data_IF_502735261459
#
_entry.id   IF_502735261459
#
_cell.length_a   1.000
_cell.length_b   1.000
_cell.length_c   1.000
_cell.angle_alpha   90.00
_cell.angle_beta   90.00
_cell.angle_gamma   90.00
#
_symmetry.space_group_name_H-M   'P 1'
#
loop_
_entity.id
_entity.type
_entity.pdbx_description
1 polymer ?
#
# COMPACT_ATOMS: atom_id res chain seq x y z
N UNK A 1 1.35 -11.28 22.85
CA UNK A 1 1.71 -11.30 21.68
C UNK A 1 0.98 -10.42 20.99
N UNK A 2 1.14 -9.14 20.81
CA UNK A 2 1.11 -7.61 20.28
C UNK A 2 0.06 -7.69 18.83
N UNK A 3 -1.10 -7.87 18.87
CA UNK A 3 -1.80 -8.58 17.48
C UNK A 3 -1.16 -7.75 16.70
N UNK A 4 -1.14 -7.94 15.47
CA UNK A 4 -1.02 -7.11 13.90
C UNK A 4 -2.40 -6.31 14.29
N UNK A 5 -2.22 -5.30 14.22
CA UNK A 5 -3.57 -4.64 13.80
C UNK A 5 -3.41 -3.54 12.84
N UNK A 6 -3.87 -4.06 11.83
CA UNK A 6 -3.81 -2.52 10.77
C UNK A 6 -5.63 -2.17 10.56
N UNK A 7 -5.55 -1.12 10.73
CA UNK A 7 -6.76 -0.26 10.24
C UNK A 7 -6.48 0.23 8.70
N UNK A 8 -7.73 -0.23 8.50
CA UNK A 8 -8.06 0.10 6.68
C UNK A 8 -8.28 1.28 6.71
N UNK A 9 -8.94 2.10 7.61
CA UNK A 9 -8.93 3.49 7.16
C UNK A 9 -7.90 4.26 7.77
N UNK A 10 -7.04 4.06 8.53
CA UNK A 10 -5.76 4.36 8.39
C UNK A 10 -4.98 4.50 7.37
N UNK A 11 -4.62 3.32 7.21
CA UNK A 11 -4.01 2.88 5.63
C UNK A 11 -4.70 3.76 4.25
N UNK A 12 -5.75 3.60 4.51
CA UNK A 12 -6.33 4.67 3.00
C UNK A 12 -6.25 6.35 3.64
N UNK A 13 -6.06 6.56 4.68
CA UNK A 13 -5.65 8.56 4.73
C UNK A 13 -3.93 8.11 4.54
N UNK A 14 -3.61 7.29 4.75
CA UNK A 14 -1.87 7.48 4.44
C UNK A 14 -1.77 7.44 2.89
N UNK A 15 -2.43 6.43 2.23
CA UNK A 15 -2.90 6.84 0.53
C UNK A 15 -2.90 7.92 -0.10
N UNK A 16 -4.01 8.17 0.65
CA UNK A 16 -4.49 9.56 0.15
C UNK A 16 -3.52 10.76 0.27
N UNK A 17 -2.46 10.80 1.65
CA UNK A 17 -1.31 11.72 1.28
C UNK A 17 -0.31 11.94 0.54
N UNK A 18 -0.03 10.48 0.72
CA UNK A 18 0.66 9.62 -0.72
C UNK A 18 0.69 10.19 -1.65
N UNK A 19 -0.53 9.83 -2.36
CA UNK A 19 -1.49 10.46 -3.35
C UNK A 19 -1.03 12.26 -3.64
N UNK A 20 -1.59 13.11 -2.63
CA UNK A 20 -1.57 14.14 -2.46
C UNK A 20 0.37 14.46 -2.93
N UNK A 21 1.00 14.07 -2.35
CA UNK A 21 2.26 14.62 -2.37
C UNK A 21 3.01 14.01 -3.72
N UNK A 22 2.73 13.07 -4.36
CA UNK A 22 2.97 12.58 -5.28
C UNK A 22 2.44 13.48 -6.84
N UNK A 23 1.52 14.12 -6.29
CA UNK A 23 0.89 15.22 -7.45
C UNK A 23 1.77 16.53 -7.43
N UNK A 24 1.94 16.82 -6.23
CA UNK A 24 3.32 17.57 -5.95
C UNK A 24 4.49 17.54 -7.27
N UNK A 25 5.24 16.53 -6.77
CA UNK A 25 5.74 15.87 -7.27
C UNK A 25 5.86 15.76 -8.86
N UNK A 26 4.28 15.35 -9.41
CA UNK A 26 4.63 15.36 -10.63
C UNK A 26 4.12 16.61 -11.44
N UNK A 27 3.75 17.81 -10.42
CA UNK A 27 3.39 18.88 -11.13
C UNK A 27 5.33 20.18 -11.16
N UNK A 28 5.76 19.38 -10.18
CA UNK A 28 7.11 19.98 -10.27
C UNK A 28 7.87 19.73 -11.43
N UNK A 29 7.75 17.84 -11.87
CA UNK A 29 8.35 17.66 -13.23
C UNK A 29 7.80 17.92 -14.19
N UNK A 30 6.89 18.33 -14.64
CA UNK A 30 5.84 19.22 -15.59
C UNK A 30 6.47 20.43 -15.74
N UNK A 31 6.62 20.72 -14.55
CA UNK A 31 7.30 22.61 -14.71
C UNK A 31 8.65 22.41 -14.94
N UNK A 32 9.31 21.66 -15.05
CA UNK A 32 10.81 21.73 -14.89
C UNK A 32 11.29 22.27 -16.93
N UNK A 33 11.01 22.06 -17.87
CA UNK A 33 11.33 22.75 -18.96
C UNK A 33 11.22 24.11 -18.89
N UNK A 34 9.86 24.44 -18.43
CA UNK A 34 9.57 25.67 -18.72
C UNK A 34 10.41 26.42 -17.67
N UNK A 35 11.21 26.33 -16.17
CA UNK A 35 11.77 26.62 -15.77
C UNK A 35 13.38 26.84 -16.06
N UNK A 36 13.70 25.47 -17.16
CA UNK A 36 14.86 25.31 -17.79
C UNK A 36 15.06 26.25 -18.96
N UNK A 37 14.09 26.66 -19.80
CA UNK A 37 14.12 27.79 -20.39
C UNK A 37 14.18 28.96 -19.78
N UNK A 38 13.60 29.85 -18.76
CA UNK A 38 13.67 30.87 -17.84
C UNK A 38 15.33 31.04 -17.42
N UNK A 39 15.95 29.90 -16.79
CA UNK A 39 17.03 29.98 -16.60
C UNK A 39 17.82 29.93 -18.04
N UNK A 40 17.92 29.23 -18.64
CA UNK A 40 18.95 30.06 -20.17
C UNK A 40 18.58 30.97 -20.36
N UNK A 41 17.22 32.22 -20.35
CA UNK A 41 17.31 33.19 -20.89
C UNK A 41 17.85 34.24 -20.16
N UNK A 42 17.80 33.60 -18.26
CA UNK A 42 19.03 34.72 -17.28
C UNK A 42 20.29 34.49 -17.80
N UNK A 43 20.79 33.51 -18.49
CA UNK A 43 22.33 33.35 -18.71
C UNK A 43 22.53 33.83 -20.03
N UNK A 44 21.73 34.73 -20.57
CA UNK A 44 22.12 35.65 -21.92
C UNK A 44 22.09 34.36 -23.08
N UNK A 45 21.39 33.74 -23.03
CA UNK A 45 21.16 32.46 -23.69
C UNK A 45 22.16 31.81 -24.36
N UNK A 46 23.22 31.53 -23.78
CA UNK A 46 24.35 31.18 -23.74
C UNK A 46 24.55 29.45 -23.88
N UNK A 47 24.72 29.37 -25.24
CA UNK A 47 24.64 27.76 -25.86
C UNK A 47 25.39 26.61 -25.16
N UNK A 48 26.36 27.03 -24.31
CA UNK A 48 27.06 25.72 -23.44
C UNK A 48 26.00 25.68 -22.25
N UNK A 49 25.87 26.74 -21.87
CA UNK A 49 24.54 26.32 -20.61
C UNK A 49 23.37 25.55 -20.71
N UNK A 50 22.67 26.20 -21.82
CA UNK A 50 21.76 25.38 -23.01
C UNK A 50 21.96 23.50 -23.11
N UNK A 51 23.12 23.47 -23.72
CA UNK A 51 23.09 22.06 -23.50
C UNK A 51 23.20 21.34 -22.41
N UNK A 52 24.56 21.87 -21.62
CA UNK A 52 24.38 21.22 -20.45
C UNK A 52 22.56 21.10 -19.13
N UNK A 53 22.19 22.09 -19.38
CA UNK A 53 20.62 21.65 -18.94
C UNK A 53 20.10 20.31 -19.42
N UNK A 54 19.89 20.49 -21.13
CA UNK A 54 19.64 19.39 -21.75
C UNK A 54 20.04 17.89 -21.39
N UNK A 55 21.48 18.33 -21.36
CA UNK A 55 21.79 17.24 -20.63
C UNK A 55 21.58 16.73 -19.56
N UNK A 56 21.72 17.94 -18.30
CA UNK A 56 21.22 17.31 -17.02
C UNK A 56 19.49 16.13 -17.07
N UNK A 57 18.85 17.41 -17.62
CA UNK A 57 17.74 16.20 -17.87
C UNK A 57 17.34 15.31 -18.23
N UNK A 58 18.14 15.42 -19.41
CA UNK A 58 18.12 13.69 -20.05
C UNK A 58 18.96 12.58 -18.88
N UNK A 59 19.74 12.94 -18.36
CA UNK A 59 20.59 12.02 -17.66
C UNK A 59 19.36 11.57 -16.45
N UNK A 60 18.54 12.48 -15.66
CA UNK A 60 17.60 12.36 -14.51
C UNK A 60 16.28 12.05 -14.86
N UNK A 61 15.66 12.08 -16.65
CA UNK A 61 15.02 11.43 -16.62
C UNK A 61 14.36 10.56 -16.16
N UNK A 62 14.82 9.24 -16.75
CA UNK A 62 14.57 8.00 -16.20
C UNK A 62 15.28 8.04 -14.60
N UNK A 63 15.98 8.63 -13.83
CA UNK A 63 15.81 8.64 -12.48
C UNK A 63 13.96 9.26 -12.09
N UNK A 64 13.68 9.76 -12.67
CA UNK A 64 12.17 11.14 -12.08
C UNK A 64 11.23 10.04 -12.44
N UNK A 65 11.21 9.30 -13.65
CA UNK A 65 10.25 7.84 -13.84
C UNK A 65 10.24 6.77 -12.65
N UNK A 66 11.52 6.84 -12.21
CA UNK A 66 11.64 5.50 -11.34
C UNK A 66 11.21 5.78 -10.78
N UNK A 67 11.08 7.18 -9.57
CA UNK A 67 10.22 7.54 -8.34
C UNK A 67 9.10 7.46 -8.65
N UNK A 68 8.20 7.82 -9.62
CA UNK A 68 6.93 7.67 -9.95
C UNK A 68 6.63 5.94 -10.19
N UNK A 69 7.20 5.11 -10.39
CA UNK A 69 6.81 3.39 -10.94
C UNK A 69 7.20 3.10 -8.93
N UNK A 70 7.99 3.91 -8.03
CA UNK A 70 8.20 3.13 -7.09
C UNK A 70 7.12 3.50 -6.56
N UNK A 71 6.53 4.77 -5.93
CA UNK A 71 5.37 5.65 -5.53
C UNK A 71 4.51 4.91 -5.82
N UNK A 72 4.10 4.40 -7.59
CA UNK A 72 2.77 3.71 -7.78
C UNK A 72 2.72 2.60 -6.99
N UNK A 73 3.97 1.90 -7.42
CA UNK A 73 4.03 0.39 -7.04
C UNK A 73 4.07 0.34 -5.10
N UNK A 74 4.16 1.08 -4.41
CA UNK A 74 3.82 1.28 -3.14
C UNK A 74 2.92 1.53 -2.74
N UNK A 75 2.14 2.40 -3.41
CA UNK A 75 0.24 2.40 -2.94
C UNK A 75 -0.11 1.70 -3.44
N UNK A 76 -0.02 0.79 -4.65
CA UNK A 76 -0.85 -0.59 -5.14
C UNK A 76 -0.33 -1.78 -4.01
N UNK A 77 0.77 -2.10 -3.30
CA UNK A 77 1.04 -2.71 -2.63
C UNK A 77 0.28 -2.78 -1.55
N UNK A 78 0.81 -1.42 -1.06
CA UNK A 78 -0.02 -1.38 0.43
C UNK A 78 -1.47 -1.88 0.45
N UNK A 79 -2.32 -0.99 -0.64
CA UNK A 79 -3.50 -0.99 -0.83
C UNK A 79 -4.22 -2.71 -0.81
N UNK A 80 -3.17 -3.45 -1.63
CA UNK A 80 -3.17 -5.20 -1.63
C UNK A 80 -3.38 -5.55 -0.86
N UNK A 81 -2.07 -5.31 -0.15
CA UNK A 81 -1.88 -5.93 1.22
C UNK A 81 -2.97 -5.60 2.62
N UNK A 82 -3.96 -4.54 2.59
CA UNK A 82 -4.85 -4.40 3.35
C UNK A 82 -6.06 -5.10 2.63
N UNK A 83 -6.17 -5.11 1.71
CA UNK A 83 -7.32 -5.96 0.90
C UNK A 83 -7.35 -7.28 1.36
N UNK A 84 -5.80 -8.29 1.27
CA UNK A 84 -5.59 -9.46 1.89
C UNK A 84 -5.61 -9.82 3.56
N UNK A 85 -5.53 -8.51 4.12
CA UNK A 85 -5.99 -8.42 5.51
C UNK A 85 -7.33 -8.89 5.87
N UNK A 86 -8.13 -8.42 5.27
CA UNK A 86 -9.31 -7.97 5.54
C UNK A 86 -9.78 -9.32 4.62
N UNK A 87 -9.83 -10.04 3.85
CA UNK A 87 -9.96 -11.46 3.34
C UNK A 87 -9.92 -12.16 4.06
N UNK A 88 -8.53 -12.29 4.28
CA UNK A 88 -7.82 -13.36 5.57
C UNK A 88 -9.01 -13.30 6.84
N UNK A 89 -9.04 -12.60 7.15
CA UNK A 89 -10.20 -12.19 8.43
C UNK A 89 -11.19 -12.53 7.98
N UNK A 90 -12.29 -12.26 6.84
CA UNK A 90 -13.56 -13.00 6.89
C UNK A 90 -13.07 -14.49 6.90
N UNK A 91 -11.88 -15.23 6.00
CA UNK A 91 -12.16 -16.61 5.38
C UNK A 91 -12.44 -16.81 7.29
N UNK A 92 -10.88 -16.97 7.92
CA UNK A 92 -11.20 -17.44 9.14
C UNK A 92 -12.34 -17.52 10.34
N UNK A 93 -12.87 -16.23 9.93
CA UNK A 93 -14.57 -15.79 10.72
C UNK A 93 -15.12 -17.00 9.87
N UNK A 94 -15.40 -17.29 8.60
CA UNK A 94 -15.91 -17.96 7.70
C UNK A 94 -16.02 -19.68 8.38
N UNK A 95 -14.30 -19.86 8.63
CA UNK A 95 -14.25 -21.16 9.09
C UNK A 95 -14.71 -21.64 10.18
N UNK A 96 -14.66 -20.44 11.14
CA UNK A 96 -15.10 -21.22 12.46
C UNK A 96 -16.24 -21.29 12.48
N UNK A 97 -17.34 -20.40 12.02
CA UNK A 97 -18.86 -20.53 11.96
C UNK A 97 -19.06 -21.67 11.16
N UNK A 98 -18.17 -22.60 9.74
CA UNK A 98 -18.88 -23.67 9.87
C UNK A 98 -18.21 -24.91 10.77
N UNK A 99 -17.26 -24.22 11.32
CA UNK A 99 -17.00 -25.73 12.29
C UNK A 99 -17.62 -25.58 13.35
N UNK A 100 -18.22 -24.51 13.66
CA UNK A 100 -18.80 -24.37 15.17
C UNK A 100 -20.38 -24.94 14.12
N UNK A 101 -20.99 -25.21 13.72
CA UNK A 101 -22.08 -25.35 12.73
C UNK A 101 -22.21 -26.63 13.09
N UNK A 102 -21.38 -27.40 12.53
CA UNK A 102 -20.65 -28.45 12.73
C UNK A 102 -20.65 -29.38 13.70
N UNK A 103 -19.87 -29.53 14.90
CA UNK A 103 -19.88 -28.98 15.75
C UNK A 103 -21.83 -29.08 16.83
N UNK A 104 -22.52 -28.01 16.54
CA UNK A 104 -23.48 -28.19 16.98
C UNK A 104 -24.51 -28.75 16.17
N UNK A 105 -24.48 -29.28 15.06
CA UNK A 105 -24.93 -30.34 14.49
C UNK A 105 -24.94 -31.92 15.36
N UNK A 106 -23.75 -32.34 15.55
CA UNK A 106 -23.57 -33.21 16.56
C UNK A 106 -23.99 -33.45 18.01
N UNK A 107 -24.56 -32.57 18.28
CA UNK A 107 -25.11 -32.52 19.79
C UNK A 107 -24.50 -32.81 20.88
N UNK A 108 -23.02 -33.13 20.62
CA UNK A 108 -22.66 -33.05 22.44
C UNK A 108 -21.84 -32.13 23.16
N UNK A 109 -23.18 -31.17 24.06
CA UNK A 109 -22.35 -30.09 24.80
C UNK A 109 -22.10 -31.03 25.96
N UNK A 110 -20.83 -31.25 26.20
CA UNK A 110 -20.00 -32.10 27.23
C UNK A 110 -20.22 -30.83 28.23
N UNK A 111 -21.05 -31.07 29.46
CA UNK A 111 -21.60 -30.56 30.74
C UNK A 111 -20.41 -30.11 31.56
N UNK A 112 -19.77 -29.05 31.72
CA UNK A 112 -18.35 -28.77 32.40
C UNK A 112 -18.60 -29.36 33.78
N UNK A 113 -18.78 -30.38 33.76
CA UNK A 113 -18.22 -31.03 35.74
C UNK A 113 -18.46 -32.64 35.37
N UNK A 114 -18.47 -33.54 34.27
CA UNK A 114 -17.89 -34.55 34.57
C UNK A 114 -16.93 -35.48 34.59
N UNK A 115 -16.19 -35.69 35.42
CA UNK A 115 -15.09 -36.42 35.76
C UNK A 115 -15.65 -37.77 36.55
N UNK A 116 -15.47 -38.79 35.08
CA UNK A 116 -15.97 -40.00 36.02
C UNK A 116 -15.96 -41.11 34.36
N UNK A 117 -15.07 -41.89 34.75
CA UNK A 117 -14.52 -43.19 33.74
C UNK A 117 -16.06 -43.25 33.43
N UNK A 118 -15.75 -43.85 31.59
CA UNK A 118 -17.02 -44.01 30.69
C UNK A 118 -16.91 -45.73 31.22
N UNK A 119 -18.06 -46.33 31.83
CA UNK A 119 -18.54 -47.42 31.41
C UNK A 119 -19.18 -48.09 30.60
N UNK A 120 -19.02 -48.76 29.06
CA UNK A 120 -19.75 -49.36 28.68
C UNK A 120 -20.74 -50.29 28.62
N UNK A 121 -21.88 -50.22 27.86
CA UNK A 121 -22.89 -51.06 27.15
C UNK A 121 -23.45 -50.45 26.10
#
# INVERSE_FOLDING_TARGET
>A
MSGWRITPQGVQDVLQRVGATAAVLDAAVVGLPAKAEQAVAGTGQNPIIADALIGFFEHHATTLESIGNRINASVTGAAAATTAYVQGDEQMAAEHQAAAAQVAGTGRVRPAGARGPVVAQ
#
